data_IF_483581610607
#
_entry.id   IF_483581610607
#
_cell.length_a   1.000
_cell.length_b   1.000
_cell.length_c   1.000
_cell.angle_alpha   90.00
_cell.angle_beta   90.00
_cell.angle_gamma   90.00
#
_symmetry.space_group_name_H-M   'P 1'
#
loop_
_entity.id
_entity.type
_entity.pdbx_description
1 polymer ?
#
# COMPACT_ATOMS: atom_id res chain seq x y z
N UNK A 1 -35.34 -31.16 -0.06
CA UNK A 1 -34.00 -30.83 -0.11
C UNK A 1 -33.73 -29.07 0.28
N UNK A 2 -33.85 -28.90 1.78
CA UNK A 2 -33.64 -27.41 2.02
C UNK A 2 -31.89 -27.41 2.45
N UNK A 3 -31.43 -26.09 1.39
CA UNK A 3 -30.33 -26.00 1.30
C UNK A 3 -30.07 -24.72 2.63
N UNK A 4 -29.41 -25.22 3.43
CA UNK A 4 -28.99 -24.39 4.67
C UNK A 4 -27.97 -23.50 4.15
N UNK A 5 -28.61 -22.09 3.42
CA UNK A 5 -27.40 -21.37 3.16
C UNK A 5 -26.63 -20.58 4.89
N UNK A 6 -25.51 -21.09 5.10
CA UNK A 6 -24.68 -20.80 5.60
C UNK A 6 -24.23 -19.73 5.26
N UNK A 7 -24.85 -18.41 5.28
CA UNK A 7 -24.21 -17.21 5.07
C UNK A 7 -23.02 -16.45 6.05
N UNK A 8 -22.01 -17.08 5.95
CA UNK A 8 -21.23 -16.62 6.43
C UNK A 8 -20.31 -15.29 6.71
N UNK A 9 -20.72 -14.40 5.17
CA UNK A 9 -20.47 -13.26 5.08
C UNK A 9 -21.82 -12.41 5.61
N UNK A 10 -21.55 -11.38 6.00
CA UNK A 10 -22.75 -10.55 6.37
C UNK A 10 -23.21 -9.18 5.13
N UNK A 11 -21.62 -9.84 4.18
CA UNK A 11 -22.40 -8.68 2.58
C UNK A 11 -23.65 -8.46 2.24
N UNK A 12 -24.48 -7.63 3.08
CA UNK A 12 -25.85 -7.72 2.22
C UNK A 12 -26.15 -7.19 0.75
N UNK A 13 -25.22 -6.21 -0.42
CA UNK A 13 -25.55 -6.10 -1.19
C UNK A 13 -24.08 -6.75 -1.93
N UNK A 14 -23.62 -6.51 -3.70
CA UNK A 14 -22.43 -7.14 -3.93
C UNK A 14 -21.49 -5.88 -3.53
N UNK A 15 -21.89 -4.50 -3.64
CA UNK A 15 -20.93 -3.69 -3.13
C UNK A 15 -20.12 -3.66 -2.19
N UNK A 16 -20.77 -4.03 -0.83
CA UNK A 16 -20.16 -4.15 0.48
C UNK A 16 -19.19 -5.45 0.42
N UNK A 17 -19.46 -6.49 -0.54
CA UNK A 17 -18.44 -7.73 -0.84
C UNK A 17 -17.25 -7.04 -1.36
N UNK A 18 -17.33 -6.18 -2.28
CA UNK A 18 -15.73 -5.67 -3.11
C UNK A 18 -15.72 -4.40 -2.57
N UNK A 19 -15.98 -3.56 -1.61
CA UNK A 19 -15.48 -2.50 -0.83
C UNK A 19 -14.29 -2.92 -0.43
N UNK A 20 -13.50 -3.94 -0.02
CA UNK A 20 -12.12 -4.12 0.50
C UNK A 20 -11.43 -4.28 -0.41
N UNK A 21 -11.45 -4.78 -1.44
CA UNK A 21 -10.27 -4.25 -2.97
C UNK A 21 -10.54 -3.01 -2.96
N UNK A 22 -11.46 -1.95 -3.51
CA UNK A 22 -11.56 -0.99 -4.02
C UNK A 22 -11.04 0.03 -3.08
N UNK A 23 -11.06 -0.49 -1.56
CA UNK A 23 -10.09 0.48 -1.01
C UNK A 23 -8.89 0.57 -0.70
N UNK A 24 -8.35 -0.78 -1.07
CA UNK A 24 -6.64 -1.21 -1.52
C UNK A 24 -6.34 -0.32 -2.55
N UNK A 25 -7.14 -0.58 -3.40
CA UNK A 25 -6.76 0.26 -4.70
C UNK A 25 -6.61 1.73 -4.72
N UNK A 26 -8.15 2.36 -4.09
CA UNK A 26 -8.15 3.34 -3.69
C UNK A 26 -7.23 4.23 -3.13
N UNK A 27 -6.44 3.77 -1.89
CA UNK A 27 -5.24 3.93 -1.19
C UNK A 27 -4.25 3.95 -2.19
N UNK A 28 -4.03 2.95 -2.71
CA UNK A 28 -2.62 2.47 -3.59
C UNK A 28 -2.22 3.54 -4.68
N UNK A 29 -3.52 4.02 -5.66
CA UNK A 29 -3.32 5.13 -6.53
C UNK A 29 -3.21 6.60 -5.47
N UNK A 30 -4.20 6.57 -4.67
CA UNK A 30 -3.50 8.15 -4.29
C UNK A 30 -1.87 7.55 -3.21
N UNK A 31 -0.96 7.14 -3.21
CA UNK A 31 -0.04 7.18 -2.53
C UNK A 31 0.77 7.10 -3.63
N UNK A 32 -0.03 6.46 -5.08
CA UNK A 32 1.22 6.79 -6.35
C UNK A 32 1.35 8.34 -6.65
N UNK A 33 -0.35 9.18 -6.50
CA UNK A 33 -0.18 10.18 -6.68
C UNK A 33 0.13 11.59 -5.31
N UNK A 34 0.30 10.78 -4.35
CA UNK A 34 1.20 11.32 -3.37
C UNK A 34 2.71 11.63 -3.63
N UNK A 35 3.23 10.47 -4.35
CA UNK A 35 4.75 10.12 -4.30
C UNK A 35 5.08 11.42 -5.69
N UNK A 36 4.09 11.71 -6.31
CA UNK A 36 4.20 12.39 -7.92
C UNK A 36 4.47 14.26 -7.44
N UNK A 37 3.43 14.49 -6.04
CA UNK A 37 3.73 15.85 -5.31
C UNK A 37 5.44 15.78 -4.80
N UNK A 38 5.45 15.16 -4.58
CA UNK A 38 7.12 14.70 -3.27
C UNK A 38 8.05 14.19 -4.28
N UNK A 39 9.40 14.58 -4.02
CA UNK A 39 10.41 14.00 -4.15
C UNK A 39 10.68 12.66 -3.11
N UNK A 40 11.25 11.29 -3.57
CA UNK A 40 10.74 10.40 -2.83
C UNK A 40 12.05 10.06 -1.97
N UNK A 41 13.64 10.75 -2.33
CA UNK A 41 14.96 11.11 -1.76
C UNK A 41 14.95 12.98 -2.63
N UNK A 42 15.73 13.12 -0.91
CA UNK A 42 15.88 14.68 -1.31
C UNK A 42 17.95 14.54 -1.34
N UNK A 43 18.07 15.03 -2.61
CA UNK A 43 19.28 14.88 -2.50
C UNK A 43 20.43 16.06 -1.56
N UNK A 44 19.48 17.27 -1.24
CA UNK A 44 20.32 17.95 -0.21
C UNK A 44 21.02 17.34 0.89
N UNK A 45 19.53 16.99 1.56
CA UNK A 45 20.33 16.17 2.90
C UNK A 45 21.37 14.60 3.01
N UNK A 46 21.25 14.36 1.67
CA UNK A 46 22.21 13.00 1.10
C UNK A 46 23.25 14.02 1.05
N UNK A 47 23.74 14.50 0.41
CA UNK A 47 24.76 15.68 0.55
C UNK A 47 25.29 15.69 1.32
N UNK A 48 25.21 16.45 2.33
CA UNK A 48 25.33 17.04 3.83
C UNK A 48 25.54 15.97 4.43
N UNK A 49 25.80 14.65 4.49
CA UNK A 49 25.92 13.52 4.98
C UNK A 49 25.44 12.97 6.08
N UNK A 50 24.27 13.58 6.22
CA UNK A 50 23.29 13.31 7.34
C UNK A 50 22.70 11.67 7.27
N UNK A 51 21.72 10.99 8.12
CA UNK A 51 21.75 9.89 8.55
C UNK A 51 20.61 9.21 7.04
N UNK A 52 20.92 8.62 6.31
CA UNK A 52 19.89 7.65 5.53
C UNK A 52 18.77 7.45 5.96
N UNK A 53 18.42 6.93 7.15
CA UNK A 53 17.46 6.53 7.91
C UNK A 53 16.19 8.08 7.79
N UNK A 54 17.01 9.20 8.75
CA UNK A 54 16.66 10.33 8.75
C UNK A 54 16.17 10.97 7.61
N UNK A 55 16.95 10.94 6.48
CA UNK A 55 16.54 11.19 5.12
C UNK A 55 15.22 10.81 4.59
N UNK A 56 15.17 9.38 4.56
CA UNK A 56 14.09 8.68 4.10
C UNK A 56 12.70 8.75 4.81
N UNK A 57 12.26 9.12 6.45
CA UNK A 57 11.75 9.58 6.80
C UNK A 57 11.52 10.74 7.32
N UNK A 58 11.87 12.02 6.53
CA UNK A 58 11.84 13.24 6.25
C UNK A 58 11.24 13.45 5.69
N UNK A 59 11.41 12.66 3.93
CA UNK A 59 10.66 12.28 2.85
C UNK A 59 9.40 11.67 3.22
N UNK A 60 9.05 11.14 3.87
CA UNK A 60 8.36 9.75 4.13
C UNK A 60 7.22 10.55 5.05
N UNK A 61 7.35 11.34 5.79
CA UNK A 61 6.32 11.89 7.01
C UNK A 61 5.19 13.16 6.30
N UNK A 62 5.67 14.07 5.29
CA UNK A 62 4.92 15.16 4.36
C UNK A 62 3.88 13.66 3.94
N UNK A 63 4.49 13.14 3.11
CA UNK A 63 4.02 12.52 1.95
C UNK A 63 2.52 11.20 3.01
N UNK A 64 2.97 10.92 3.90
CA UNK A 64 2.36 10.12 5.17
C UNK A 64 1.42 10.77 5.39
N UNK A 65 1.20 12.47 5.70
CA UNK A 65 -0.08 13.35 6.18
C UNK A 65 -0.90 13.77 4.96
N UNK A 66 -0.28 13.69 3.84
CA UNK A 66 -1.00 13.03 3.04
C UNK A 66 -2.45 12.36 2.51
N UNK A 67 -1.36 10.69 2.53
CA UNK A 67 -1.83 9.65 3.55
C UNK A 67 -2.81 9.24 4.09
N UNK A 68 -2.41 9.83 4.97
CA UNK A 68 -3.53 10.09 6.49
C UNK A 68 -5.11 11.00 5.95
N UNK A 69 -4.65 12.08 5.34
CA UNK A 69 -6.18 12.29 4.82
C UNK A 69 -6.73 12.10 4.01
N UNK A 70 -5.99 11.35 3.18
CA UNK A 70 -6.88 10.67 1.45
C UNK A 70 -7.53 9.20 2.44
N UNK A 71 -6.85 9.04 3.36
CA UNK A 71 -7.70 7.57 4.31
C UNK A 71 -8.87 8.09 5.66
N UNK A 72 -8.65 9.11 5.44
CA UNK A 72 -9.58 9.61 6.36
C UNK A 72 -11.15 10.07 5.39
N UNK A 73 -10.56 10.79 4.58
CA UNK A 73 -11.61 11.54 3.55
C UNK A 73 -12.20 10.16 3.00
N UNK A 74 -11.18 9.04 2.25
CA UNK A 74 -12.34 7.65 1.86
C UNK A 74 -13.30 6.97 2.97
N UNK A 75 -12.35 6.98 4.54
CA UNK A 75 -13.08 6.47 5.56
C UNK A 75 -14.98 7.63 5.62
N UNK A 76 -14.54 8.61 5.78
CA UNK A 76 -15.61 9.38 5.99
C UNK A 76 -16.95 9.03 5.07
N UNK A 77 -15.84 9.42 3.72
CA UNK A 77 -17.07 8.94 2.24
C UNK A 77 -18.17 8.00 2.52
N UNK A 78 -17.06 6.69 2.58
CA UNK A 78 -17.80 5.35 2.45
C UNK A 78 -18.70 5.10 3.60
N UNK A 79 -18.36 5.64 5.06
CA UNK A 79 -19.15 5.61 6.35
C UNK A 79 -20.72 6.24 6.21
N UNK A 80 -20.01 7.43 5.88
CA UNK A 80 -21.62 8.46 6.16
C UNK A 80 -22.38 8.70 4.65
N UNK A 81 -21.47 8.90 3.64
CA UNK A 81 -22.17 9.07 1.83
C UNK A 81 -22.39 7.50 1.65
N UNK A 82 -21.99 6.71 1.78
CA UNK A 82 -22.54 5.24 1.38
C UNK A 82 -23.18 4.61 1.96
N UNK A 83 -23.13 4.75 3.62
CA UNK A 83 -23.92 4.02 4.65
C UNK A 83 -23.17 2.82 4.98
N UNK A 84 -21.86 2.41 4.65
CA UNK A 84 -21.14 1.23 4.90
C UNK A 84 -20.85 1.06 6.17
N UNK A 85 -21.75 -0.06 7.13
CA UNK A 85 -21.50 0.06 8.33
C UNK A 85 -20.47 -1.46 8.50
N UNK A 86 -19.69 -0.77 8.95
CA UNK A 86 -18.52 -1.52 9.55
C UNK A 86 -18.59 -2.40 10.73
N UNK A 87 -18.28 -3.63 10.91
CA UNK A 87 -18.18 -4.73 12.05
C UNK A 87 -17.71 -4.18 13.24
N UNK A 88 -16.24 -3.46 12.94
CA UNK A 88 -15.28 -2.80 13.82
C UNK A 88 -15.08 -0.88 13.15
N UNK A 89 -15.28 -0.43 13.37
CA UNK A 89 -14.66 0.90 12.57
C UNK A 89 -13.71 1.51 13.17
N UNK A 90 -13.63 1.33 14.03
CA UNK A 90 -12.22 1.65 14.30
C UNK A 90 -11.02 1.55 14.27
N UNK A 91 -11.43 -0.21 14.42
CA UNK A 91 -10.03 -1.23 13.71
C UNK A 91 -10.02 -1.20 12.17
N UNK A 92 -11.47 -0.48 11.78
CA UNK A 92 -11.07 -0.63 10.04
C UNK A 92 -10.29 0.86 9.85
N UNK A 93 -10.30 1.93 10.44
CA UNK A 93 -9.79 3.37 10.05
C UNK A 93 -8.20 2.96 10.50
N UNK A 94 -7.76 2.82 11.59
CA UNK A 94 -6.68 2.02 11.84
C UNK A 94 -5.90 1.01 11.22
N UNK A 95 -6.58 0.22 10.66
CA UNK A 95 -5.88 -0.93 9.54
C UNK A 95 -6.13 0.05 8.30
N UNK A 96 -6.25 0.67 7.16
CA UNK A 96 -6.70 1.43 6.42
C UNK A 96 -5.33 2.80 6.82
N UNK A 97 -4.89 3.00 7.72
CA UNK A 97 -3.43 3.69 7.71
C UNK A 97 -2.21 3.06 7.91
N UNK A 98 -2.72 1.89 8.06
CA UNK A 98 -1.22 1.29 8.37
C UNK A 98 -1.45 0.10 6.76
N UNK A 99 -2.62 0.42 5.86
CA UNK A 99 -2.12 0.34 4.52
C UNK A 99 -2.01 1.11 3.95
N UNK A 100 -2.07 2.34 4.22
CA UNK A 100 -1.51 3.89 3.57
C UNK A 100 0.04 3.75 3.86
N UNK A 101 0.45 3.81 4.83
CA UNK A 101 2.18 3.36 5.85
C UNK A 101 2.82 2.66 4.59
N UNK A 102 2.64 1.20 4.42
CA UNK A 102 2.60 0.00 3.73
C UNK A 102 2.93 0.36 2.23
N UNK A 103 1.87 0.76 1.41
CA UNK A 103 1.79 1.56 -0.01
C UNK A 103 3.20 2.47 -0.05
N UNK A 104 2.88 3.73 0.85
CA UNK A 104 4.06 4.59 0.54
C UNK A 104 5.30 4.00 0.55
N UNK A 105 5.81 3.80 1.57
CA UNK A 105 6.96 3.01 2.22
C UNK A 105 7.18 2.07 1.08
N UNK A 106 6.74 1.69 0.45
CA UNK A 106 6.61 0.27 -0.88
C UNK A 106 7.01 1.33 -2.26
N UNK A 107 6.33 1.89 -2.34
CA UNK A 107 6.47 3.24 -3.76
C UNK A 107 7.82 3.65 -3.83
N UNK A 108 8.07 4.39 -2.41
CA UNK A 108 9.37 5.16 -1.99
C UNK A 108 10.80 4.18 -2.02
N UNK A 109 10.55 3.13 -2.21
CA UNK A 109 11.73 1.59 -1.81
C UNK A 109 11.75 1.84 -3.51
N UNK A 110 10.34 1.27 -4.54
CA UNK A 110 10.91 1.55 -5.70
C UNK A 110 11.58 2.68 -6.76
N UNK A 111 10.96 3.55 -6.30
CA UNK A 111 11.61 4.93 -6.87
C UNK A 111 13.00 5.24 -6.19
N UNK A 112 13.50 4.79 -5.07
CA UNK A 112 14.18 4.84 -4.67
C UNK A 112 15.89 4.10 -5.38
N UNK A 113 15.11 2.70 -4.83
CA UNK A 113 16.33 1.93 -5.86
C UNK A 113 16.57 1.65 -7.48
N UNK A 114 15.25 2.10 -8.22
CA UNK A 114 15.30 2.04 -9.84
C UNK A 114 15.43 3.78 -9.89
N UNK A 115 15.34 4.67 -9.43
CA UNK A 115 15.27 6.03 -9.96
C UNK A 115 14.12 6.51 -9.88
N UNK A 116 13.48 7.57 -10.28
CA UNK A 116 12.38 8.27 -10.26
C UNK A 116 11.85 7.94 -11.76
N UNK A 117 12.47 7.80 -12.40
CA UNK A 117 11.42 7.71 -14.04
C UNK A 117 11.16 5.89 -14.27
N UNK A 118 11.95 4.99 -13.85
CA UNK A 118 11.61 3.80 -13.90
C UNK A 118 10.63 3.30 -12.39
N UNK A 119 11.25 3.63 -11.43
CA UNK A 119 10.42 3.52 -10.20
C UNK A 119 9.12 3.40 -10.24
N UNK A 120 8.93 4.74 -11.14
CA UNK A 120 7.42 4.96 -11.36
C UNK A 120 6.56 4.20 -12.55
N UNK A 121 7.12 3.59 -13.55
CA UNK A 121 6.90 2.67 -14.53
C UNK A 121 6.79 1.17 -12.98
N UNK A 122 7.84 1.15 -12.40
CA UNK A 122 7.92 -0.60 -11.91
C UNK A 122 6.28 -0.57 -10.98
N UNK A 123 6.31 0.48 -10.57
CA UNK A 123 5.16 0.81 -8.96
C UNK A 123 3.82 0.29 -10.45
N UNK A 124 3.51 0.93 -11.47
CA UNK A 124 2.57 1.21 -12.23
C UNK A 124 2.53 -0.89 -12.62
N UNK A 125 3.50 -1.10 -13.27
CA UNK A 125 3.51 -2.56 -13.45
C UNK A 125 3.49 -3.46 -12.24
N UNK A 126 3.67 -2.83 -10.96
CA UNK A 126 3.03 -3.53 -9.80
C UNK A 126 2.21 -3.54 -9.83
N UNK A 127 1.34 -2.62 -9.64
CA UNK A 127 -0.13 -2.51 -9.46
C UNK A 127 -1.05 -3.37 -10.36
N UNK A 128 -0.51 -3.87 -11.79
CA UNK A 128 -1.06 -4.97 -12.88
C UNK A 128 -1.07 -5.79 -12.12
N UNK A 129 -0.36 -5.97 -11.79
CA UNK A 129 0.09 -7.63 -10.90
C UNK A 129 -0.74 -7.59 -9.47
N UNK A 130 -0.63 -7.20 -8.73
CA UNK A 130 -1.90 -7.10 -7.68
C UNK A 130 -2.67 -6.79 -7.71
N UNK A 131 -3.20 -5.96 -8.76
CA UNK A 131 -4.79 -6.51 -9.17
C UNK A 131 -5.34 -8.02 -9.30
N UNK A 132 -4.59 -8.34 -10.10
CA UNK A 132 -4.81 -9.58 -10.69
C UNK A 132 -4.26 -10.96 -9.46
N UNK A 133 -3.22 -10.93 -8.67
CA UNK A 133 -3.27 -11.78 -7.62
C UNK A 133 -4.05 -11.29 -6.41
N UNK A 134 -4.36 -10.28 -5.91
CA UNK A 134 -5.23 -10.35 -4.97
C UNK A 134 -6.36 -11.04 -4.65
N UNK A 135 -6.84 -11.68 -5.53
CA UNK A 135 -8.32 -12.55 -5.48
C UNK A 135 -9.27 -11.43 -4.75
N UNK A 136 -9.31 -10.44 -5.05
CA UNK A 136 -9.89 -9.48 -4.86
C UNK A 136 -11.31 -9.33 -5.66
N UNK A 137 -11.52 -9.57 -7.11
CA UNK A 137 -12.44 -9.51 -7.96
C UNK A 137 -12.76 -11.06 -8.31
N UNK A 138 -11.62 -11.62 -8.44
CA UNK A 138 -11.54 -13.20 -9.22
C UNK A 138 -11.04 -13.77 -8.05
N UNK A 139 -11.94 -15.29 -7.74
CA UNK A 139 -11.33 -15.94 -6.39
C UNK A 139 -9.70 -16.90 -7.04
N UNK A 140 -8.90 -16.86 -6.28
CA UNK A 140 -7.70 -17.41 -6.46
C UNK A 140 -7.13 -18.44 -7.29
N UNK A 141 -8.32 -19.34 -6.83
CA UNK A 141 -7.97 -20.97 -8.10
C UNK A 141 -8.21 -20.81 -8.92
N UNK A 142 -9.19 -19.67 -9.38
CA UNK A 142 -9.75 -19.50 -11.06
C UNK A 142 -8.58 -18.63 -11.99
N UNK A 143 -7.43 -18.23 -11.23
CA UNK A 143 -6.24 -17.36 -12.13
C UNK A 143 -5.39 -18.13 -12.18
N UNK A 144 -4.49 -18.09 -13.42
CA UNK A 144 -3.35 -18.80 -14.11
C UNK A 144 -2.28 -18.85 -12.42
N UNK A 145 -1.36 -20.66 -12.92
CA UNK A 145 -0.70 -20.60 -11.63
C UNK A 145 0.59 -19.71 -11.42
N UNK A 146 0.76 -18.73 -11.86
CA UNK A 146 2.08 -17.86 -11.58
C UNK A 146 1.23 -16.71 -10.85
N UNK A 147 0.02 -16.25 -11.25
CA UNK A 147 -0.60 -15.49 -10.15
C UNK A 147 -0.87 -16.29 -8.76
N UNK A 148 -1.36 -17.21 -8.98
CA UNK A 148 -1.89 -17.91 -7.21
C UNK A 148 -0.18 -17.95 -6.66
N UNK A 149 1.08 -18.44 -7.13
CA UNK A 149 1.93 -18.39 -6.46
C UNK A 149 2.82 -16.65 -6.12
N UNK A 150 2.54 -15.71 -6.53
CA UNK A 150 2.52 -14.54 -6.49
C UNK A 150 1.42 -13.92 -5.52
N UNK A 151 0.58 -14.56 -5.16
CA UNK A 151 -0.74 -14.34 -4.36
C UNK A 151 -0.07 -14.13 -2.69
N UNK A 152 0.88 -15.30 -2.43
CA UNK A 152 1.38 -15.09 -1.04
C UNK A 152 2.46 -14.19 -0.76
N UNK A 153 2.86 -13.35 -2.14
CA UNK A 153 4.01 -12.44 -1.68
C UNK A 153 2.83 -10.81 -1.76
N UNK A 154 2.13 -10.81 -2.53
CA UNK A 154 1.33 -9.83 -2.79
C UNK A 154 0.91 -8.76 -1.44
N UNK A 155 1.23 -7.69 -1.22
CA UNK A 155 0.65 -6.59 0.07
C UNK A 155 -0.90 -6.53 -0.35
N UNK A 156 -1.13 -6.64 -1.39
CA UNK A 156 -2.87 -6.39 -1.81
C UNK A 156 -3.57 -7.73 -0.96
N UNK A 157 -2.78 -8.68 -1.22
CA UNK A 157 -4.04 -10.06 -0.66
C UNK A 157 -3.92 -9.81 0.97
N UNK A 158 -3.17 -8.80 1.69
CA UNK A 158 -3.46 -8.84 3.13
C UNK A 158 -4.02 -8.01 3.21
N UNK A 159 -4.18 -7.17 2.33
CA UNK A 159 -4.94 -5.70 2.89
C UNK A 159 -6.43 -6.48 2.42
N UNK A 160 -6.53 -6.22 1.68
CA UNK A 160 -7.98 -7.35 1.01
C UNK A 160 -8.40 -8.34 2.25
N UNK A 161 -7.87 -9.11 2.46
CA UNK A 161 -8.05 -10.23 3.95
C UNK A 161 -8.30 -9.69 4.80
N UNK A 162 -7.78 -8.52 5.34
CA UNK A 162 -7.85 -7.71 6.61
C UNK A 162 -9.03 -6.81 6.63
N UNK A 163 -8.91 -5.88 5.47
CA UNK A 163 -10.21 -5.31 5.67
C UNK A 163 -11.95 -6.01 5.62
N UNK A 164 -11.89 -6.73 4.95
CA UNK A 164 -12.80 -8.14 4.69
C UNK A 164 -13.42 -8.75 5.92
N UNK A 165 -12.59 -8.69 6.63
CA UNK A 165 -12.81 -9.04 8.30
C UNK A 165 -13.11 -8.23 9.02
N UNK A 166 -12.93 -7.13 8.83
CA UNK A 166 -13.23 -5.55 9.42
C UNK A 166 -14.28 -5.54 8.98
N UNK A 167 -14.95 -5.29 7.98
CA UNK A 167 -15.58 -4.75 7.19
C UNK A 167 -17.17 -5.62 6.92
N UNK A 168 -16.85 -6.93 6.63
CA UNK A 168 -17.98 -7.81 5.89
C UNK A 168 -18.12 -8.94 7.44
N UNK A 169 -16.93 -9.59 7.58
CA UNK A 169 -16.60 -11.00 8.40
C UNK A 169 -17.24 -10.42 9.67
N UNK A 170 -17.19 -9.92 10.63
CA UNK A 170 -17.75 -9.70 11.62
C UNK A 170 -16.76 -10.46 13.04
N UNK A 171 -15.84 -10.86 12.63
CA UNK A 171 -15.37 -11.95 13.11
C UNK A 171 -13.82 -11.45 12.49
N UNK A 172 -12.96 -11.48 13.75
CA UNK A 172 -11.30 -10.94 14.11
C UNK A 172 -10.58 -12.40 14.13
N UNK A 173 -10.30 -12.83 13.39
CA UNK A 173 -9.83 -14.14 13.34
C UNK A 173 -8.13 -14.44 13.31
N UNK A 174 -7.88 -15.39 13.34
CA UNK A 174 -6.15 -15.62 13.61
C UNK A 174 -5.66 -14.77 11.53
N UNK A 175 -6.22 -15.18 10.92
CA UNK A 175 -6.20 -14.07 9.61
C UNK A 175 -5.72 -13.02 9.72
N UNK A 176 -7.06 -11.87 10.35
CA UNK A 176 -6.52 -10.61 10.85
C UNK A 176 -4.89 -10.40 10.91
N UNK A 177 -4.62 -10.97 11.88
CA UNK A 177 -3.68 -10.59 12.88
C UNK A 177 -2.57 -11.36 12.22
N UNK A 178 -2.71 -12.42 11.07
CA UNK A 178 -1.53 -12.91 10.06
C UNK A 178 -0.96 -11.67 9.07
N UNK A 179 -2.79 -10.88 8.61
CA UNK A 179 -2.57 -9.95 7.56
C UNK A 179 -1.72 -8.81 8.64
N UNK A 180 -2.18 -8.34 9.69
CA UNK A 180 -1.76 -7.27 10.17
C UNK A 180 -0.10 -7.43 10.70
N UNK A 181 0.41 -8.42 10.92
CA UNK A 181 1.88 -8.81 10.83
C UNK A 181 2.38 -8.57 9.50
N UNK A 182 2.10 -9.49 8.67
CA UNK A 182 2.93 -9.01 7.35
C UNK A 182 2.44 -7.51 6.94
N UNK A 183 1.83 -7.00 7.13
CA UNK A 183 1.78 -5.46 6.81
C UNK A 183 2.91 -4.80 7.58
N UNK A 184 2.87 -4.76 8.39
CA UNK A 184 3.76 -4.37 9.09
C UNK A 184 5.07 -4.46 9.38
N UNK A 185 5.36 -5.80 8.60
CA UNK A 185 6.42 -6.39 8.20
C UNK A 185 7.04 -5.91 6.71
N UNK A 186 6.43 -5.84 5.97
CA UNK A 186 6.51 -5.62 4.82
C UNK A 186 6.95 -3.97 4.91
N UNK A 187 6.06 -2.69 5.53
CA UNK A 187 6.47 -1.70 5.91
C UNK A 187 7.68 -1.40 6.55
N UNK A 188 8.09 -2.37 7.43
CA UNK A 188 9.52 -1.93 7.99
C UNK A 188 10.59 -2.75 7.15
N UNK A 189 10.30 -3.46 6.17
CA UNK A 189 11.46 -4.35 4.66
C UNK A 189 11.68 -3.07 4.16
N UNK A 190 10.38 -2.40 3.36
CA UNK A 190 10.50 -1.32 2.10
C UNK A 190 11.23 0.13 2.98
N UNK A 191 10.55 0.49 4.18
CA UNK A 191 11.53 1.41 4.41
C UNK A 191 12.79 0.89 4.95
N UNK A 192 13.30 0.05 5.51
CA UNK A 192 14.78 -0.24 5.69
C UNK A 192 15.71 -0.57 4.01
N UNK A 193 15.17 -1.45 3.20
CA UNK A 193 15.79 -1.29 1.81
C UNK A 193 15.27 0.50 1.18
N UNK A 194 14.71 1.21 1.80
CA UNK A 194 14.46 2.43 0.63
C UNK A 194 15.78 3.05 1.73
N UNK A 195 16.65 2.73 2.97
CA UNK A 195 17.16 3.32 4.01
C UNK A 195 18.54 3.06 2.79
N UNK A 196 18.82 1.72 3.07
CA UNK A 196 19.68 1.06 2.36
C UNK A 196 20.03 1.48 0.84
N UNK A 197 18.80 1.68 0.04
CA UNK A 197 18.96 2.29 -1.45
C UNK A 197 19.64 3.88 -1.32
N UNK A 198 19.17 4.42 -0.39
CA UNK A 198 19.87 5.70 0.10
C UNK A 198 20.85 6.10 0.51
N UNK A 199 21.65 5.08 1.38
CA UNK A 199 22.95 4.63 1.69
C UNK A 199 23.97 4.84 0.12
N UNK A 200 23.33 3.86 -0.32
CA UNK A 200 23.56 3.50 -1.28
C UNK A 200 24.41 4.46 -2.75
N UNK A 201 23.05 5.60 -2.75
CA UNK A 201 23.01 6.79 -3.49
C UNK A 201 23.76 7.99 -3.08
N UNK A 202 24.72 7.92 -1.88
CA UNK A 202 25.22 8.75 -1.47
C UNK A 202 26.86 8.90 -2.01
N UNK A 203 27.08 7.72 -2.44
CA UNK A 203 28.02 7.72 -3.69
C UNK A 203 28.30 7.89 -5.00
N UNK A 204 27.29 8.08 -5.58
CA UNK A 204 27.31 8.66 -6.75
C UNK A 204 26.98 9.89 -6.84
N UNK A 205 26.48 10.70 -5.89
CA UNK A 205 26.10 12.56 -5.93
C UNK A 205 26.94 13.49 -6.44
N UNK A 206 28.17 13.14 -6.62
CA UNK A 206 28.85 14.09 -7.05
C UNK A 206 28.90 14.40 -8.67
N UNK A 207 28.77 13.05 -9.20
CA UNK A 207 28.63 13.25 -10.62
C UNK A 207 27.31 13.97 -11.20
N UNK A 208 26.36 13.77 -10.38
CA UNK A 208 24.77 13.91 -10.99
C UNK A 208 24.51 15.74 -10.11
N UNK A 209 25.35 16.45 -9.29
CA UNK A 209 25.33 18.08 -9.13
C UNK A 209 25.75 18.41 -10.36
N UNK A 210 26.67 18.17 -10.85
CA UNK A 210 26.59 19.04 -12.50
C UNK A 210 25.60 18.90 -13.16
N UNK A 211 24.48 19.61 -13.40
CA UNK A 211 23.86 19.43 -15.05
C UNK A 211 24.10 19.55 -16.23
N UNK A 212 24.59 18.98 -16.96
CA UNK A 212 25.44 19.00 -18.50
C UNK A 212 24.70 20.52 -18.82
N UNK A 213 25.85 21.75 -18.70
CA UNK A 213 25.37 22.80 -19.58
C UNK A 213 25.35 22.62 -21.20
N UNK A 214 24.03 22.23 -21.64
CA UNK A 214 24.29 22.60 -23.00
C UNK A 214 24.61 24.18 -23.59
N UNK A 215 25.50 24.19 -23.81
CA UNK A 215 26.37 25.13 -24.80
C UNK A 215 25.97 25.16 -26.11
#
# INVERSE_FOLDING_TARGET
MALTENTLNLAKTFGTGFSPFFFGLALFVGSIIAWMLFKPLQARPIAQGLNSFRVVLASFAPTFLIGLLQASILYLVVVFAIGLRPTHPWAMFGFMLLMVAMFLAMIQMFNAVFDLAVGRVVTLAFLMVMLTSAGGIYPVPTTTKPFQYIHWVDPMTYTVTGLRQLSVAGRVDNQFWGSLAVILLLTAVFLAVSTWAAHRNRQYNMDRLYLPVEV
#
